data_IF_137451042635
#
_entry.id   IF_137451042635
#
_cell.length_a   1.000
_cell.length_b   1.000
_cell.length_c   1.000
_cell.angle_alpha   90.00
_cell.angle_beta   90.00
_cell.angle_gamma   90.00
#
_symmetry.space_group_name_H-M   'P 1'
#
loop_
_entity.id
_entity.type
_entity.pdbx_description
1 polymer ?
#
# COMPACT_ATOMS: atom_id res chain seq x y z
N UNK A 1 14.20 -15.83 8.16
CA UNK A 1 13.94 -15.13 6.54
C UNK A 1 14.44 -17.02 5.73
N UNK A 2 14.20 -17.32 5.01
CA UNK A 2 14.65 -18.25 4.00
C UNK A 2 14.48 -18.21 2.55
N UNK A 3 15.40 -18.34 1.97
CA UNK A 3 15.30 -17.97 0.35
C UNK A 3 14.57 -19.24 -0.40
N UNK A 4 13.73 -18.97 -1.37
CA UNK A 4 12.68 -19.71 -2.35
C UNK A 4 14.12 -20.44 -3.14
N UNK A 5 14.43 -21.88 -2.05
CA UNK A 5 15.58 -22.36 -2.89
C UNK A 5 15.13 -24.08 -2.88
N UNK A 6 15.20 -24.67 -3.82
CA UNK A 6 14.31 -26.05 -3.22
C UNK A 6 15.32 -27.08 -2.29
N UNK A 7 16.44 -26.29 -1.82
CA UNK A 7 17.06 -26.94 -0.77
C UNK A 7 17.16 -25.26 0.28
N UNK A 8 17.39 -25.62 2.11
CA UNK A 8 17.95 -25.00 2.78
C UNK A 8 19.36 -24.77 2.42
N UNK A 9 19.75 -23.87 1.81
CA UNK A 9 21.05 -22.90 1.62
C UNK A 9 21.78 -22.48 3.60
N UNK A 10 22.74 -22.63 3.44
CA UNK A 10 23.58 -22.29 4.57
C UNK A 10 23.53 -20.73 4.59
N UNK A 11 23.07 -19.59 5.68
CA UNK A 11 23.21 -18.89 5.62
C UNK A 11 24.52 -18.11 5.38
N UNK A 12 24.49 -17.08 4.34
CA UNK A 12 26.29 -16.48 4.16
C UNK A 12 26.44 -15.70 5.70
N UNK A 13 25.49 -15.12 6.32
CA UNK A 13 25.76 -14.59 7.82
C UNK A 13 24.55 -15.29 8.81
N UNK A 14 25.60 -15.57 9.93
CA UNK A 14 24.87 -16.41 10.57
C UNK A 14 23.60 -15.62 11.11
N UNK A 15 22.50 -16.19 12.06
CA UNK A 15 21.52 -16.04 13.03
C UNK A 15 21.84 -14.95 13.97
N UNK A 16 22.83 -15.20 14.58
CA UNK A 16 23.55 -14.67 15.95
C UNK A 16 24.30 -13.61 15.56
N UNK A 17 24.35 -13.32 14.45
CA UNK A 17 25.00 -11.64 14.23
C UNK A 17 23.81 -11.18 13.53
N UNK A 18 22.97 -11.80 12.61
CA UNK A 18 22.14 -11.07 11.93
C UNK A 18 20.80 -10.41 12.86
N UNK A 19 20.56 -11.24 14.09
CA UNK A 19 19.37 -10.77 14.75
C UNK A 19 19.99 -9.48 15.57
N UNK A 20 21.00 -9.21 16.77
CA UNK A 20 21.39 -8.79 17.03
C UNK A 20 21.60 -6.93 16.21
N UNK A 21 21.82 -7.19 15.10
CA UNK A 21 21.93 -6.18 13.93
C UNK A 21 20.74 -5.35 13.59
N UNK A 22 19.84 -6.54 13.07
CA UNK A 22 18.18 -6.10 12.88
C UNK A 22 17.78 -5.48 13.68
N UNK A 23 18.04 -5.57 14.72
CA UNK A 23 17.17 -5.11 16.02
C UNK A 23 18.12 -4.09 16.52
N UNK A 24 19.16 -3.46 16.22
CA UNK A 24 19.94 -2.70 16.42
C UNK A 24 19.60 -1.44 15.51
N UNK A 25 19.20 -1.83 14.29
CA UNK A 25 18.64 -1.40 13.33
C UNK A 25 17.79 -0.71 13.54
N UNK A 26 16.40 -1.54 13.55
CA UNK A 26 14.98 -1.31 14.07
C UNK A 26 15.09 0.02 15.35
N UNK A 27 15.82 -0.31 16.42
CA UNK A 27 15.86 0.51 17.19
C UNK A 27 16.37 1.64 16.76
N UNK A 28 17.41 2.35 16.28
CA UNK A 28 18.18 3.15 16.15
C UNK A 28 17.12 3.93 15.07
N UNK A 29 16.67 3.50 13.50
CA UNK A 29 16.19 3.39 12.55
C UNK A 29 14.52 2.81 12.13
N UNK A 30 13.92 3.47 12.63
CA UNK A 30 12.73 2.45 12.84
C UNK A 30 11.99 2.27 11.27
N UNK A 31 12.32 3.66 10.64
CA UNK A 31 11.79 3.70 9.50
C UNK A 31 12.47 2.41 8.24
N UNK A 32 13.31 1.40 8.67
CA UNK A 32 13.67 0.27 7.83
C UNK A 32 12.47 -0.55 8.10
N UNK A 33 11.61 -0.92 9.08
CA UNK A 33 10.45 -1.39 8.86
C UNK A 33 9.67 -1.49 7.42
N UNK A 34 9.88 -0.16 6.96
CA UNK A 34 9.19 -0.03 5.86
C UNK A 34 9.53 -1.12 4.78
N UNK A 35 10.72 -1.11 4.48
CA UNK A 35 11.46 -2.42 3.53
C UNK A 35 11.05 -3.60 3.99
N UNK A 36 10.21 -3.91 5.14
CA UNK A 36 9.50 -5.38 5.52
C UNK A 36 7.95 -5.11 5.26
N UNK A 37 7.69 -4.59 4.87
CA UNK A 37 5.90 -4.47 4.53
C UNK A 37 5.50 -5.47 3.61
N UNK A 38 6.35 -6.09 2.50
CA UNK A 38 6.22 -6.82 1.81
C UNK A 38 6.13 -8.09 2.27
N UNK A 39 6.84 -8.44 3.58
CA UNK A 39 6.67 -9.49 4.31
C UNK A 39 6.05 -10.03 5.69
N UNK A 40 5.05 -8.69 5.60
CA UNK A 40 4.37 -9.05 7.01
C UNK A 40 2.89 -10.24 7.44
N UNK A 41 3.13 -10.09 6.10
CA UNK A 41 1.86 -11.67 5.99
C UNK A 41 2.23 -12.46 6.28
N UNK A 42 3.86 -12.67 6.20
CA UNK A 42 4.94 -13.82 6.90
C UNK A 42 5.14 -13.33 8.22
N UNK A 43 5.78 -12.57 8.27
CA UNK A 43 6.12 -11.87 9.75
C UNK A 43 5.23 -12.23 11.07
N UNK A 44 3.84 -11.66 10.72
CA UNK A 44 2.96 -11.38 11.91
C UNK A 44 2.03 -12.86 11.21
N UNK A 45 2.45 -13.55 10.65
CA UNK A 45 1.39 -15.04 10.88
C UNK A 45 0.14 -15.65 11.94
N UNK A 46 0.60 -15.06 13.29
CA UNK A 46 0.09 -15.58 14.36
C UNK A 46 -1.04 -14.67 14.51
N UNK A 47 -0.61 -13.55 14.76
CA UNK A 47 -1.89 -12.28 14.53
C UNK A 47 -2.81 -12.68 13.23
N UNK A 48 -2.96 -12.55 12.73
CA UNK A 48 -3.22 -12.88 10.94
C UNK A 48 -4.19 -14.14 11.33
N UNK A 49 -4.06 -15.08 12.05
CA UNK A 49 -4.69 -16.15 11.51
C UNK A 49 -6.50 -16.07 11.55
N UNK A 50 -7.19 -15.31 11.92
CA UNK A 50 -8.62 -14.80 12.30
C UNK A 50 -8.94 -13.69 10.55
N UNK A 51 -8.19 -13.25 10.32
CA UNK A 51 -8.29 -12.39 8.72
C UNK A 51 -8.17 -12.98 7.71
N UNK A 52 -9.15 -12.57 7.05
CA UNK A 52 -9.12 -13.27 5.88
C UNK A 52 -8.12 -12.37 4.81
N UNK A 53 -7.95 -11.55 5.08
CA UNK A 53 -6.90 -10.49 4.38
C UNK A 53 -5.80 -9.39 5.10
N UNK A 54 -4.59 -9.82 4.91
CA UNK A 54 -3.86 -8.54 5.54
C UNK A 54 -3.03 -7.72 4.49
N UNK A 55 -2.57 -6.15 4.79
CA UNK A 55 -2.02 -5.09 3.63
C UNK A 55 -1.24 -4.49 4.59
N UNK A 56 -0.24 -3.68 3.57
CA UNK A 56 0.68 -2.44 4.28
C UNK A 56 -0.03 -1.31 3.69
N UNK A 57 0.20 -0.08 4.70
CA UNK A 57 -0.16 1.14 4.04
C UNK A 57 1.29 2.44 4.60
N UNK A 58 1.12 3.44 4.20
CA UNK A 58 1.72 4.22 5.23
C UNK A 58 0.75 5.09 6.30
N UNK A 59 1.27 4.84 7.44
CA UNK A 59 1.41 4.82 8.91
C UNK A 59 0.81 6.57 8.94
N UNK A 60 0.91 7.20 8.20
CA UNK A 60 0.18 8.93 7.98
C UNK A 60 -1.07 9.07 7.44
N UNK A 61 -1.43 7.81 7.04
CA UNK A 61 -2.56 8.16 6.24
C UNK A 61 -3.95 7.23 7.08
N UNK A 62 -5.44 8.43 7.11
CA UNK A 62 -6.56 7.95 7.69
C UNK A 62 -7.61 7.36 6.57
N UNK A 63 -7.96 5.93 6.84
CA UNK A 63 -8.72 5.81 5.94
C UNK A 63 -9.98 5.09 6.84
N UNK A 64 -11.04 6.31 5.29
CA UNK A 64 -12.54 6.30 5.48
C UNK A 64 -13.05 4.98 5.76
N UNK A 65 -14.43 5.32 5.52
CA UNK A 65 -15.17 3.43 5.08
C UNK A 65 -15.11 2.74 4.13
N UNK A 66 -13.93 2.26 4.52
CA UNK A 66 -13.21 1.38 3.69
C UNK A 66 -14.30 0.39 2.92
N UNK A 67 -15.54 -0.21 3.58
CA UNK A 67 -16.42 -1.17 2.77
C UNK A 67 -16.84 -0.41 1.25
N UNK A 68 -17.25 1.31 1.48
CA UNK A 68 -17.45 1.54 0.57
C UNK A 68 -16.46 1.96 -0.85
N UNK A 69 -15.36 2.01 -0.47
CA UNK A 69 -13.94 1.55 -1.51
C UNK A 69 -13.56 0.79 -2.02
N UNK A 70 -13.41 -0.60 -0.86
CA UNK A 70 -12.64 -1.64 -1.48
C UNK A 70 -14.22 -2.67 -2.24
N UNK A 71 -14.42 -2.82 -3.27
CA UNK A 71 -15.09 -3.56 -4.59
C UNK A 71 -15.66 -4.66 -3.51
N UNK A 72 -16.71 -5.77 -3.96
CA UNK A 72 -16.73 -6.87 -3.71
C UNK A 72 -16.24 -7.71 -4.32
N UNK A 73 -15.59 -7.20 -5.83
CA UNK A 73 -14.60 -8.32 -6.71
C UNK A 73 -12.60 -8.38 -6.08
N UNK A 74 -12.76 -7.08 -5.53
CA UNK A 74 -11.27 -7.49 -4.58
C UNK A 74 -11.50 -7.72 -3.43
N UNK A 75 -12.40 -8.70 -2.90
CA UNK A 75 -12.23 -9.20 -2.21
C UNK A 75 -12.55 -11.01 -2.20
N UNK A 76 -12.60 -10.82 -3.16
CA UNK A 76 -13.17 -12.41 -3.74
C UNK A 76 -12.80 -13.16 -4.71
N UNK A 77 -12.24 -11.59 -5.64
CA UNK A 77 -11.66 -12.31 -6.94
C UNK A 77 -10.60 -12.25 -7.29
N UNK A 78 -9.83 -11.41 -6.45
CA UNK A 78 -8.04 -11.27 -6.30
C UNK A 78 -7.12 -11.45 -5.41
N UNK A 79 -6.23 -12.47 -5.60
CA UNK A 79 -5.50 -12.50 -4.12
C UNK A 79 -4.18 -11.35 -4.01
N UNK A 80 -4.40 -10.24 -5.14
CA UNK A 80 -3.75 -9.28 -4.28
C UNK A 80 -4.55 -7.90 -4.81
N UNK A 81 -4.46 -6.98 -3.93
CA UNK A 81 -5.35 -5.57 -4.87
C UNK A 81 -3.87 -4.44 -4.35
N UNK A 82 -3.53 -3.76 -5.40
CA UNK A 82 -2.83 -2.30 -5.16
C UNK A 82 -3.91 -1.10 -5.32
N UNK A 83 -3.74 0.16 -4.35
CA UNK A 83 -4.44 0.98 -5.38
C UNK A 83 -3.45 2.17 -5.89
N UNK A 84 -3.65 2.59 -6.77
CA UNK A 84 -3.12 3.88 -7.49
C UNK A 84 -3.97 5.22 -7.60
N UNK A 85 -3.58 6.05 -8.32
CA UNK A 85 -3.15 7.47 -8.59
C UNK A 85 -3.58 7.49 -10.35
N UNK A 86 -3.45 6.75 -10.97
CA UNK A 86 -4.15 6.78 -12.56
C UNK A 86 -2.30 6.26 -13.35
N UNK A 87 -1.51 5.52 -12.72
CA UNK A 87 -0.50 5.35 -13.46
C UNK A 87 0.12 3.73 -13.45
N UNK A 88 -1.32 2.98 -13.13
CA UNK A 88 -1.32 1.43 -13.08
C UNK A 88 -0.70 0.43 -14.56
N UNK A 89 -0.60 1.20 -15.34
CA UNK A 89 0.78 0.46 -16.49
C UNK A 89 1.71 0.55 -16.31
N UNK A 90 2.39 0.85 -15.01
CA UNK A 90 3.73 0.98 -14.59
C UNK A 90 3.59 -1.13 -13.70
N UNK A 91 1.91 -1.31 -13.03
CA UNK A 91 2.10 -2.70 -12.67
C UNK A 91 3.18 -2.64 -11.80
N UNK A 92 3.18 -1.13 -10.97
CA UNK A 92 3.75 -1.37 -9.82
C UNK A 92 2.65 -1.61 -8.35
N UNK A 93 3.14 -2.64 -7.30
CA UNK A 93 2.52 -2.77 -5.88
C UNK A 93 3.34 -1.26 -4.90
N UNK A 94 2.09 -0.56 -4.55
CA UNK A 94 1.94 0.86 -4.27
C UNK A 94 2.15 0.65 -2.70
N UNK A 95 2.76 1.50 -1.80
CA UNK A 95 3.06 1.17 -0.41
C UNK A 95 1.46 2.35 0.39
N UNK A 96 1.21 2.95 -0.50
CA UNK A 96 -0.18 3.74 0.32
C UNK A 96 -1.19 3.17 0.82
N UNK A 97 -1.53 1.97 -0.13
CA UNK A 97 -2.42 1.29 0.75
C UNK A 97 -2.30 -0.22 -0.73
N UNK A 98 -1.25 -1.36 -0.13
CA UNK A 98 -1.97 -2.49 -0.60
C UNK A 98 -2.36 -3.72 0.10
N UNK A 99 -3.37 -4.74 -0.01
CA UNK A 99 -3.96 -5.43 0.93
C UNK A 99 -3.41 -7.11 -0.50
N UNK A 100 -3.78 -7.78 0.42
CA UNK A 100 -3.29 -9.59 0.24
C UNK A 100 -4.36 -10.30 0.75
N UNK A 101 -4.86 -11.49 0.15
CA UNK A 101 -5.56 -12.60 0.50
C UNK A 101 -4.55 -13.58 1.19
N UNK A 102 -5.05 -13.05 2.73
CA UNK A 102 -4.04 -14.16 3.89
C UNK A 102 -4.23 -15.74 3.42
N UNK A 103 -3.00 -15.81 2.54
CA UNK A 103 -2.43 -17.16 2.43
C UNK A 103 -1.33 -17.65 3.02
N UNK A 104 -1.03 -18.07 3.92
CA UNK A 104 0.11 -18.67 4.20
C UNK A 104 0.67 -19.60 3.58
N UNK A 105 0.41 -19.96 2.78
CA UNK A 105 1.14 -21.05 1.83
C UNK A 105 1.48 -20.48 0.49
N UNK A 106 0.99 -19.63 0.12
CA UNK A 106 1.38 -19.30 -1.51
C UNK A 106 1.29 -17.79 -1.60
N UNK A 107 0.48 -16.58 -1.14
CA UNK A 107 0.40 -15.29 -1.04
C UNK A 107 1.17 -14.44 0.09
N UNK A 108 1.48 -15.00 0.99
CA UNK A 108 2.34 -14.52 2.10
C UNK A 108 3.37 -14.88 2.02
N UNK A 109 3.84 -16.16 1.29
CA UNK A 109 5.22 -16.50 0.80
C UNK A 109 6.45 -15.68 -0.27
N UNK A 110 4.80 -15.02 -0.86
CA UNK A 110 5.46 -14.23 -2.52
C UNK A 110 6.67 -13.00 -1.93
N UNK A 111 7.13 -12.49 -1.15
CA UNK A 111 8.25 -11.78 -0.52
C UNK A 111 9.45 -12.40 -0.59
N UNK A 112 9.50 -13.77 -0.75
CA UNK A 112 10.56 -14.50 -0.84
C UNK A 112 11.06 -14.79 -2.02
N UNK A 113 10.47 -14.51 -2.98
CA UNK A 113 11.00 -13.89 -4.28
C UNK A 113 11.34 -12.43 -5.46
N UNK A 114 11.52 -11.99 -3.85
CA UNK A 114 11.95 -10.31 -3.60
C UNK A 114 13.66 -10.70 -3.56
N UNK A 115 14.47 -10.43 -3.65
CA UNK A 115 15.63 -11.15 -3.53
C UNK A 115 16.26 -9.98 -2.75
N UNK A 116 15.55 -8.54 -2.57
CA UNK A 116 16.10 -7.71 -1.51
C UNK A 116 15.91 -8.07 0.09
N UNK A 117 14.75 -8.23 -0.20
CA UNK A 117 14.09 -9.47 1.53
C UNK A 117 14.63 -10.96 1.27
N UNK A 118 14.66 -11.48 0.83
CA UNK A 118 15.32 -13.05 1.16
C UNK A 118 16.81 -13.38 0.35
N UNK A 119 17.57 -12.53 0.23
CA UNK A 119 18.56 -12.78 0.58
C UNK A 119 19.61 -11.46 1.19
N UNK A 120 19.27 -11.15 2.28
CA UNK A 120 19.42 -10.28 3.27
C UNK A 120 20.62 -10.61 3.97
N UNK A 121 20.87 -12.26 4.25
CA UNK A 121 21.84 -12.51 4.65
C UNK A 121 23.14 -12.47 4.06
N UNK A 122 23.20 -12.05 2.77
CA UNK A 122 24.09 -12.17 1.69
C UNK A 122 24.48 -10.78 1.89
N UNK A 123 23.27 -9.44 2.20
CA UNK A 123 23.37 -8.17 1.69
C UNK A 123 24.15 -7.58 2.91
N UNK A 124 24.14 -8.46 4.30
CA UNK A 124 24.41 -8.08 5.48
C UNK A 124 25.98 -8.40 5.44
N UNK A 125 26.84 -9.95 4.74
CA UNK A 125 28.03 -10.18 4.41
C UNK A 125 28.60 -9.24 3.76
N UNK A 126 28.22 -8.22 2.85
CA UNK A 126 28.64 -8.08 1.92
C UNK A 126 29.73 -6.50 3.02
N UNK A 127 31.39 -6.45 2.24
CA UNK A 127 32.44 -5.43 2.84
C UNK A 127 31.17 -3.85 2.95
N UNK A 128 30.74 -3.34 2.27
CA UNK A 128 30.33 -2.15 2.01
C UNK A 128 28.71 -2.03 2.70
N UNK A 129 28.45 -3.26 3.45
CA UNK A 129 27.03 -3.07 3.88
C UNK A 129 26.26 -2.06 4.57
N UNK A 130 27.07 -1.15 5.41
CA UNK A 130 26.95 0.13 6.29
C UNK A 130 26.75 1.34 4.93
N UNK A 131 26.98 1.30 4.17
CA UNK A 131 27.36 2.02 3.13
C UNK A 131 26.05 2.39 2.34
N UNK A 132 25.37 1.04 2.50
CA UNK A 132 24.03 1.09 1.10
C UNK A 132 22.82 1.97 1.39
N UNK A 133 22.61 2.50 0.81
CA UNK A 133 20.88 3.16 0.77
C UNK A 133 20.14 2.33 1.32
N UNK A 134 19.65 2.59 2.17
CA UNK A 134 17.83 1.98 2.36
C UNK A 134 17.32 2.03 0.83
N UNK A 135 16.57 1.02 0.55
CA UNK A 135 15.67 0.85 -0.20
C UNK A 135 14.10 0.34 -0.26
N UNK A 136 13.15 1.01 -0.51
CA UNK A 136 11.67 0.38 -0.80
C UNK A 136 11.92 -1.17 -0.79
N UNK A 137 11.58 -2.42 -0.78
CA UNK A 137 11.46 -3.30 -1.57
C UNK A 137 10.01 -3.73 -2.05
N UNK A 138 9.40 -2.69 -2.69
CA UNK A 138 7.98 -2.48 -3.03
C UNK A 138 8.07 -2.71 -4.35
N UNK A 139 9.49 -1.70 -5.04
CA UNK A 139 9.95 -2.49 -6.67
C UNK A 139 9.83 -3.93 -6.75
N UNK A 140 11.72 -4.47 -6.12
CA UNK A 140 11.43 -6.08 -5.97
C UNK A 140 10.10 -6.98 -5.62
N UNK A 141 9.29 -6.58 -4.75
CA UNK A 141 8.27 -7.60 -4.77
C UNK A 141 7.60 -7.09 -5.49
N UNK A 142 7.28 -5.78 -6.39
CA UNK A 142 6.59 -5.88 -7.25
C UNK A 142 7.22 -6.55 -8.76
N UNK A 143 8.39 -6.84 -8.82
CA UNK A 143 8.64 -7.77 -9.53
C UNK A 143 8.09 -9.07 -9.18
N UNK A 144 8.36 -9.44 -8.47
CA UNK A 144 7.89 -11.00 -7.86
C UNK A 144 6.84 -11.37 -8.06
N UNK A 145 5.76 -9.81 -7.76
CA UNK A 145 4.15 -10.57 -8.26
C UNK A 145 3.76 -10.68 -9.66
N UNK A 146 4.80 -9.77 -10.41
CA UNK A 146 4.33 -10.09 -12.03
C UNK A 146 4.80 -10.99 -12.77
N UNK A 147 5.73 -11.51 -12.27
CA UNK A 147 6.28 -12.86 -12.86
C UNK A 147 5.54 -14.14 -12.73
N UNK A 148 4.94 -13.95 -11.97
CA UNK A 148 3.62 -15.18 -11.58
C UNK A 148 2.19 -15.44 -11.96
N UNK A 149 2.31 -16.53 -13.23
CA UNK A 149 1.03 -16.34 -14.09
C UNK A 149 -0.09 -16.99 -13.39
N UNK A 150 0.20 -17.84 -12.07
CA UNK A 150 -1.13 -18.61 -11.20
C UNK A 150 -2.02 -17.60 -10.17
N UNK A 151 -1.68 -15.93 -9.81
CA UNK A 151 -2.10 -15.05 -9.19
C UNK A 151 -3.37 -14.27 -9.95
N UNK A 152 -4.03 -13.52 -8.94
CA UNK A 152 -4.65 -12.41 -9.71
C UNK A 152 -4.55 -11.27 -8.98
N UNK A 153 -3.75 -10.38 -9.73
CA UNK A 153 -3.48 -9.04 -9.13
C UNK A 153 -4.32 -7.58 -9.77
N UNK A 154 -4.71 -6.88 -9.06
CA UNK A 154 -5.79 -5.47 -9.24
C UNK A 154 -4.91 -4.25 -9.15
N UNK A 155 -4.46 -3.87 -9.81
CA UNK A 155 -4.24 -2.47 -9.53
C UNK A 155 -5.51 -1.58 -10.32
N UNK A 156 -6.03 -1.13 -8.98
CA UNK A 156 -7.05 -0.21 -9.10
C UNK A 156 -6.96 1.28 -9.04
N UNK A 157 -7.12 1.63 -9.63
CA UNK A 157 -7.08 3.43 -9.71
C UNK A 157 -8.39 4.07 -8.51
N UNK A 158 -8.02 4.16 -7.28
CA UNK A 158 -8.84 4.54 -6.48
C UNK A 158 -8.41 6.13 -5.89
N UNK A 159 -9.24 7.40 -6.19
CA UNK A 159 -8.24 8.67 -5.56
C UNK A 159 -7.17 8.21 -4.24
N UNK A 160 -6.39 8.29 -4.66
CA UNK A 160 -5.19 7.98 -3.53
C UNK A 160 -4.53 9.67 -3.58
N UNK A 161 -5.15 10.60 -3.24
CA UNK A 161 -4.34 12.43 -3.95
C UNK A 161 -3.63 12.16 -2.77
N UNK A 162 -2.01 11.68 -3.32
CA UNK A 162 -1.10 12.76 -3.31
C UNK A 162 -1.49 14.30 -2.69
N UNK A 163 -1.65 15.15 -1.82
CA UNK A 163 -2.42 16.34 -1.33
C UNK A 163 -1.36 17.67 -1.76
N UNK A 164 -0.91 17.63 -2.89
CA UNK A 164 0.04 18.65 -3.14
C UNK A 164 -0.99 19.99 -2.21
N UNK A 165 -0.06 21.24 -2.44
CA UNK A 165 -0.73 22.27 -1.73
C UNK A 165 -2.36 22.90 -2.76
N UNK A 166 -1.90 22.62 -4.17
CA UNK A 166 -3.09 22.79 -5.23
C UNK A 166 -4.18 22.16 -4.84
N UNK A 167 -4.71 20.89 -4.33
CA UNK A 167 -5.14 19.53 -4.03
C UNK A 167 -6.81 20.52 -3.73
N UNK A 168 -7.75 20.09 -3.88
CA UNK A 168 -8.83 20.54 -3.75
C UNK A 168 -9.13 20.19 -1.87
N UNK A 169 -8.69 18.74 -1.66
CA UNK A 169 -8.51 18.37 -0.06
C UNK A 169 -7.33 19.57 0.84
N UNK A 170 -6.64 20.47 0.28
CA UNK A 170 -6.44 21.07 0.82
C UNK A 170 -6.63 22.37 1.09
N UNK A 171 -7.10 22.93 0.04
CA UNK A 171 -7.83 24.44 -0.41
C UNK A 171 -9.03 24.26 0.17
N UNK A 172 -9.85 23.59 -0.07
CA UNK A 172 -11.54 23.25 0.14
C UNK A 172 -12.20 21.68 1.50
N UNK A 173 -10.85 21.22 1.98
CA UNK A 173 -11.45 20.06 3.05
C UNK A 173 -11.59 20.56 4.50
N UNK A 174 -12.56 19.38 5.53
CA UNK A 174 -12.90 19.89 6.53
C UNK A 174 -12.38 18.53 7.27
N UNK A 175 -11.55 18.87 8.21
CA UNK A 175 -10.88 17.74 9.06
C UNK A 175 -12.14 17.86 10.43
N UNK A 176 -12.56 16.85 10.89
CA UNK A 176 -13.19 16.54 12.00
C UNK A 176 -12.70 15.17 12.22
N UNK A 177 -12.44 15.54 13.77
CA UNK A 177 -11.99 14.46 14.59
C UNK A 177 -13.58 14.53 15.63
N UNK A 178 -13.88 13.69 15.27
CA UNK A 178 -15.12 13.51 16.32
C UNK A 178 -14.70 12.24 17.62
N UNK A 179 -14.63 13.01 18.47
CA UNK A 179 -14.04 11.92 19.85
C UNK A 179 -14.30 12.37 21.17
N UNK A 180 -14.58 11.47 22.02
CA UNK A 180 -14.56 12.39 23.49
C UNK A 180 -13.60 12.79 23.68
N UNK A 181 -13.28 13.58 25.21
CA UNK A 181 -12.10 14.15 25.45
C UNK A 181 -11.56 13.27 26.02
N UNK A 182 -10.08 12.97 25.65
CA UNK A 182 -9.10 12.13 26.53
C UNK A 182 -9.28 11.66 27.97
N UNK A 183 -9.92 9.94 27.71
CA UNK A 183 -9.80 10.30 29.61
C UNK A 183 -8.00 10.07 30.07
N UNK A 184 -7.19 11.24 30.95
CA UNK A 184 -5.88 10.67 31.52
C UNK A 184 -5.71 9.08 32.06
N UNK A 185 -6.77 8.79 32.17
CA UNK A 185 -6.54 7.48 33.40
C UNK A 185 -7.21 6.14 32.44
N UNK A 186 -7.39 6.65 31.54
CA UNK A 186 -7.70 5.01 30.44
C UNK A 186 -7.78 5.00 29.16
N UNK A 187 -6.88 3.75 28.50
CA UNK A 187 -6.57 3.61 27.46
C UNK A 187 -7.93 3.20 26.21
N UNK A 188 -9.08 2.89 27.12
CA UNK A 188 -10.35 2.68 26.90
C UNK A 188 -11.72 3.55 26.71
N UNK A 189 -11.30 4.92 26.65
CA UNK A 189 -12.33 5.55 26.46
C UNK A 189 -12.36 6.99 24.78
N UNK A 190 -10.93 6.77 24.13
CA UNK A 190 -10.74 7.17 23.13
C UNK A 190 -11.03 6.70 21.71
N UNK A 191 -12.38 6.76 21.92
CA UNK A 191 -12.76 6.07 20.06
C UNK A 191 -12.74 7.60 18.97
N UNK A 192 -11.86 7.66 18.23
CA UNK A 192 -11.66 8.87 17.17
C UNK A 192 -12.54 8.38 16.69
N UNK A 193 -13.68 9.18 15.60
CA UNK A 193 -14.11 9.24 14.69
C UNK A 193 -13.34 10.50 13.77
N UNK A 194 -12.51 10.21 13.28
CA UNK A 194 -11.47 11.51 12.05
C UNK A 194 -12.12 10.74 10.90
N UNK A 195 -13.57 12.11 11.04
CA UNK A 195 -13.85 12.04 8.87
C UNK A 195 -12.97 13.34 8.05
N UNK A 196 -12.96 12.93 7.16
CA UNK A 196 -12.16 14.24 6.19
C UNK A 196 -13.07 13.90 5.18
N UNK A 197 -13.94 15.03 5.12
CA UNK A 197 -14.57 15.86 3.98
C UNK A 197 -13.83 16.89 2.65
N UNK A 198 -14.00 16.82 1.63
CA UNK A 198 -12.70 17.70 0.33
C UNK A 198 -14.27 17.69 -0.04
N UNK A 199 -14.37 19.56 -0.57
CA UNK A 199 -15.27 19.83 -1.84
C UNK A 199 -15.06 19.81 -3.20
N UNK A 200 -15.54 20.29 -4.32
CA UNK A 200 -15.58 19.93 -5.51
C UNK A 200 -15.01 20.65 -5.97
N UNK A 201 -14.92 21.97 -5.56
CA UNK A 201 -14.12 23.78 -5.82
C UNK A 201 -13.98 24.29 -4.89
N UNK A 202 -13.54 25.47 -5.30
CA UNK A 202 -13.25 26.61 -4.05
C UNK A 202 -14.49 26.85 -2.98
N UNK A 203 -15.18 27.21 -3.95
CA UNK A 203 -16.48 28.06 -3.55
C UNK A 203 -17.43 27.09 -2.59
N UNK A 204 -17.57 25.92 -3.09
CA UNK A 204 -17.73 24.91 -2.08
C UNK A 204 -17.53 24.55 -1.12
N UNK A 205 -15.95 24.74 -1.04
CA UNK A 205 -14.97 24.19 -0.04
C UNK A 205 -15.60 25.35 1.05
N UNK A 206 -15.89 26.58 1.02
CA UNK A 206 -15.97 27.65 1.72
C UNK A 206 -17.78 27.75 2.35
N UNK A 207 -18.58 26.88 1.54
CA UNK A 207 -19.95 26.08 2.07
C UNK A 207 -19.66 25.55 3.02
N UNK A 208 -18.52 24.74 2.51
CA UNK A 208 -18.43 23.12 3.69
C UNK A 208 -17.87 23.27 4.97
N UNK A 209 -16.66 24.15 5.23
CA UNK A 209 -16.78 24.99 5.93
C UNK A 209 -17.42 26.05 6.93
N UNK A 210 -18.39 26.51 6.23
CA UNK A 210 -19.65 26.95 7.28
C UNK A 210 -20.79 26.16 7.30
N UNK A 211 -20.58 24.70 7.16
CA UNK A 211 -21.82 23.87 7.97
C UNK A 211 -20.92 23.51 9.24
N UNK A 212 -22.33 22.83 9.74
CA UNK A 212 -22.10 22.45 11.54
C UNK A 212 -21.25 21.34 11.18
N UNK A 213 -20.61 21.03 12.65
CA UNK A 213 -19.83 20.06 12.42
C UNK A 213 -20.15 18.39 12.39
N UNK A 214 -21.81 18.45 12.49
CA UNK A 214 -22.56 17.73 12.35
C UNK A 214 -23.63 17.44 10.76
N UNK A 215 -23.27 18.30 10.07
CA UNK A 215 -24.22 18.59 8.85
C UNK A 215 -24.86 17.14 8.16
N UNK A 216 -23.77 16.28 7.89
CA UNK A 216 -23.75 14.86 7.60
C UNK A 216 -24.86 13.79 8.37
N UNK A 217 -25.04 14.34 9.64
CA UNK A 217 -25.88 13.71 10.42
C UNK A 217 -27.00 13.83 10.53
N UNK A 218 -27.72 15.01 9.40
CA UNK A 218 -28.85 15.10 8.52
C UNK A 218 -28.78 14.70 7.48
N UNK A 219 -29.55 13.13 7.84
CA UNK A 219 -29.72 11.75 7.15
C UNK A 219 -30.79 12.29 6.01
N UNK A 220 -31.68 13.30 6.24
CA UNK A 220 -33.06 13.27 5.59
C UNK A 220 -32.19 14.36 4.25
N UNK A 221 -31.16 15.41 4.84
CA UNK A 221 -30.81 15.75 3.27
C UNK A 221 -29.54 15.64 2.98
N UNK A 222 -29.04 14.54 3.69
CA UNK A 222 -27.50 13.70 2.72
C UNK A 222 -27.65 12.11 2.61
N UNK A 223 -29.10 12.01 2.14
CA UNK A 223 -29.69 10.41 2.43
C UNK A 223 -28.70 9.32 1.97
N UNK A 224 -27.44 9.75 0.83
CA UNK A 224 -26.71 8.58 0.87
C UNK A 224 -25.70 7.79 1.74
N UNK A 225 -25.15 8.93 2.94
CA UNK A 225 -24.95 8.38 4.07
C UNK A 225 -25.56 7.10 4.93
N UNK A 226 -26.99 6.98 4.55
CA UNK A 226 -28.38 5.98 5.43
C UNK A 226 -27.41 4.79 4.23
N UNK A 227 -26.97 5.11 3.03
CA UNK A 227 -27.04 3.91 2.07
C UNK A 227 -25.77 3.42 2.34
N UNK A 228 -25.23 2.14 3.20
CA UNK A 228 -24.56 1.68 3.79
C UNK A 228 -23.93 1.33 2.74
N UNK A 229 -24.05 0.10 1.64
CA UNK A 229 -24.38 -0.64 0.56
C UNK A 229 -23.85 0.14 -0.63
N UNK A 230 -24.09 1.61 -0.55
CA UNK A 230 -24.13 2.47 -1.84
C UNK A 230 -22.51 2.66 -2.06
N UNK A 231 -21.96 2.47 -2.89
CA UNK A 231 -20.56 2.82 -3.44
C UNK A 231 -20.42 4.40 -3.66
N UNK A 232 -19.70 5.54 -2.48
CA UNK A 232 -19.70 6.48 -3.02
C UNK A 232 -18.43 7.05 -4.04
N UNK A 233 -17.95 5.95 -5.00
CA UNK A 233 -16.76 6.34 -6.00
C UNK A 233 -18.13 6.62 -7.40
N UNK A 234 -17.85 7.44 -8.00
CA UNK A 234 -18.29 7.12 -9.67
C UNK A 234 -18.05 5.78 -10.95
N UNK A 235 -18.21 4.91 -11.24
CA UNK A 235 -17.76 4.59 -12.15
C UNK A 235 -17.45 5.71 -13.67
N UNK A 236 -16.39 5.68 -14.05
CA UNK A 236 -16.18 7.04 -15.07
C UNK A 236 -14.76 5.90 -16.16
N UNK A 237 -15.99 5.40 -17.27
CA UNK A 237 -14.61 4.52 -18.03
C UNK A 237 -15.28 3.38 -19.11
N UNK A 238 -14.84 2.64 -19.75
CA UNK A 238 -14.97 1.42 -20.76
C UNK A 238 -13.61 0.61 -19.81
N UNK A 239 -13.46 -0.68 -19.56
CA UNK A 239 -12.76 -2.11 -19.52
C UNK A 239 -12.20 -1.70 -20.94
N UNK A 240 -10.61 -1.24 -21.23
CA UNK A 240 -9.49 -1.13 -22.11
C UNK A 240 -8.03 -2.15 -21.72
N UNK A 241 -8.01 -2.80 -22.78
CA UNK A 241 -6.48 -3.45 -22.45
C UNK A 241 -5.50 -2.22 -22.80
N UNK A 242 -4.86 -2.12 -21.56
CA UNK A 242 -3.30 -0.59 -21.67
C UNK A 242 -2.21 -1.57 -22.51
N UNK A 243 -1.77 -0.83 -22.96
CA UNK A 243 -0.74 -0.87 -24.11
C UNK A 243 0.38 -0.85 -22.60
N UNK A 244 1.17 -1.78 -22.08
CA UNK A 244 2.36 -1.28 -21.37
C UNK A 244 3.83 -0.69 -22.16
N UNK A 245 4.52 -0.01 -21.05
CA UNK A 245 5.48 0.69 -21.44
C UNK A 245 6.36 -0.51 -22.14
N UNK A 246 6.76 -1.48 -22.25
CA UNK A 246 7.46 -2.49 -22.51
C UNK A 246 6.62 -2.79 -24.21
N UNK A 247 5.09 -3.01 -24.30
CA UNK A 247 4.42 -3.21 -25.39
C UNK A 247 4.91 -2.14 -26.76
N UNK A 248 4.43 -0.65 -25.72
CA UNK A 248 5.81 0.22 -26.81
C UNK A 248 7.00 0.31 -27.15
N UNK A 249 8.10 -0.56 -26.35
CA UNK A 249 9.21 -0.53 -26.42
C UNK A 249 9.36 -1.43 -27.83
N UNK A 250 8.86 -2.51 -27.33
CA UNK A 250 8.52 -3.62 -28.66
C UNK A 250 8.59 -3.16 -29.76
N UNK A 251 7.57 -2.57 -29.79
CA UNK A 251 6.86 -1.58 -31.16
C UNK A 251 7.47 -0.31 -31.47
N UNK A 252 9.30 -0.22 -30.98
CA UNK A 252 9.65 0.47 -31.76
C UNK A 252 10.00 1.67 -30.97
N UNK A 253 9.41 2.15 -30.10
CA UNK A 253 9.52 3.03 -29.26
C UNK A 253 10.84 3.15 -28.24
N UNK A 254 11.71 3.91 -28.38
CA UNK A 254 12.99 3.89 -28.13
C UNK A 254 13.00 4.62 -27.01
N UNK A 255 11.90 5.67 -26.71
CA UNK A 255 11.89 6.85 -25.56
C UNK A 255 11.46 5.56 -24.08
N UNK A 256 10.42 4.83 -24.69
CA UNK A 256 9.83 3.56 -23.61
C UNK A 256 10.93 2.90 -22.29
N UNK A 257 12.30 2.57 -22.94
CA UNK A 257 13.17 2.43 -22.27
C UNK A 257 13.63 2.78 -21.10
N UNK A 258 12.99 4.53 -21.07
CA UNK A 258 13.55 5.17 -20.03
C UNK A 258 12.36 5.50 -18.91
N UNK A 259 11.10 4.87 -19.27
CA UNK A 259 10.16 4.39 -18.11
C UNK A 259 10.84 3.90 -16.94
N UNK A 260 10.21 4.24 -16.22
CA UNK A 260 10.50 3.78 -14.65
C UNK A 260 9.45 3.50 -13.91
N UNK A 261 8.95 2.58 -13.45
CA UNK A 261 7.85 2.05 -12.37
C UNK A 261 7.89 2.99 -10.90
N UNK A 262 9.28 4.01 -10.76
CA UNK A 262 9.38 5.06 -9.87
C UNK A 262 10.83 5.60 -9.88
N UNK A 263 10.64 6.85 -9.66
CA UNK A 263 12.11 7.11 -9.98
C UNK A 263 13.15 6.94 -9.22
N UNK A 264 12.76 6.26 -7.59
CA UNK A 264 13.57 5.65 -6.70
C UNK A 264 13.79 4.00 -6.69
N UNK A 265 12.79 3.54 -7.31
CA UNK A 265 12.93 1.97 -7.64
C UNK A 265 14.09 1.63 -8.60
N UNK A 266 14.84 0.52 -7.81
CA UNK A 266 16.06 -0.03 -9.26
C UNK A 266 15.65 0.03 -10.66
N UNK A 267 16.11 -0.11 -11.67
CA UNK A 267 15.74 -0.44 -12.97
C UNK A 267 15.22 -1.82 -13.52
N UNK A 268 16.41 -2.82 -12.87
CA UNK A 268 16.57 -4.19 -12.60
C UNK A 268 15.36 -4.91 -12.05
N UNK A 269 14.27 -4.43 -11.00
CA UNK A 269 12.97 -4.78 -10.85
C UNK A 269 11.79 -4.86 -12.07
N UNK A 270 11.97 -4.30 -13.30
CA UNK A 270 11.51 -3.61 -14.22
C UNK A 270 11.34 -4.95 -15.17
N UNK A 271 12.17 -5.96 -14.83
CA UNK A 271 11.79 -7.20 -16.08
C UNK A 271 10.62 -7.92 -15.93
N UNK A 272 10.13 -8.34 -17.41
CA UNK A 272 8.69 -9.10 -17.68
C UNK A 272 7.93 -9.63 -16.25
#
# INVERSE_FOLDING_TARGET
FTRVTDQRQALETPLDKLIPTLSSQIIYYPYILVEYKPAFGHIFADYLTSYSHWGYSDIDVVFGDMTRWIDTDEWNDYDIVTYGFGDQDKLYLRGQFTFHKNDPKVINQMWRHCKYLSEMDIRYSEKNASERKFESAEGCYSQAVIMRKDIKVKWAVKAFSDVGEGSPVYTQGMYLSLGSAPSWTSSRSYVPKSVLYTAADVHSGKKLLDLSTNWFEDKTKYAIYNQKDMALQKYEGTKSQVQTYRTLYENGDKEAKDVKCMYWAPKDYQMD
#
